data_IF_791854258946
#
_entry.id   IF_791854258946
#
_cell.length_a   1.000
_cell.length_b   1.000
_cell.length_c   1.000
_cell.angle_alpha   90.00
_cell.angle_beta   90.00
_cell.angle_gamma   90.00
#
_symmetry.space_group_name_H-M   'P 1'
#
loop_
_entity.id
_entity.type
_entity.pdbx_description
1 polymer ?
#
# COMPACT_ATOMS: atom_id res chain seq x y z
N UNK A 1 7.16 -1.52 15.40
CA UNK A 1 5.84 -1.50 15.38
C UNK A 1 5.02 -1.21 14.21
N UNK A 2 5.86 -0.01 13.15
CA UNK A 2 5.11 0.21 11.58
C UNK A 2 4.97 -0.60 10.75
N UNK A 3 5.51 -1.97 10.63
CA UNK A 3 5.65 -2.69 9.72
C UNK A 3 4.04 -3.61 9.77
N UNK A 4 3.66 -3.20 10.74
CA UNK A 4 2.13 -3.80 10.70
C UNK A 4 1.37 -2.98 10.29
N UNK A 5 1.05 -2.21 10.03
CA UNK A 5 0.27 -0.99 9.63
C UNK A 5 -0.04 -0.75 8.07
N UNK A 6 0.91 -1.14 7.74
CA UNK A 6 0.85 -1.12 6.14
C UNK A 6 0.01 -2.10 5.51
N UNK A 7 -1.18 -1.93 5.64
CA UNK A 7 -2.72 -2.86 4.70
C UNK A 7 -2.45 -2.42 3.45
N UNK A 8 -1.65 -1.92 2.83
CA UNK A 8 -1.56 -1.74 1.53
C UNK A 8 0.00 -1.73 0.74
N UNK A 9 0.50 -1.94 2.22
CA UNK A 9 2.10 -2.49 1.68
C UNK A 9 2.87 -1.11 1.24
N UNK A 10 3.24 -1.27 0.20
CA UNK A 10 3.89 -0.19 -0.31
C UNK A 10 3.09 -0.20 -2.08
N UNK A 11 2.29 0.99 -1.96
CA UNK A 11 1.07 0.94 -3.48
C UNK A 11 2.00 1.48 -3.89
N UNK A 12 1.37 1.40 -5.32
CA UNK A 12 2.02 2.90 -6.47
C UNK A 12 0.42 3.02 -6.76
N UNK A 13 0.23 4.46 -6.53
CA UNK A 13 -0.67 5.71 -6.57
C UNK A 13 -0.18 6.41 -7.33
N UNK A 14 -1.46 7.43 -8.63
CA UNK A 14 -1.57 7.72 -9.69
C UNK A 14 -2.03 9.02 -9.39
N UNK A 15 -1.47 10.02 -9.84
CA UNK A 15 -2.64 11.83 -9.21
C UNK A 15 -3.91 11.43 -9.69
N UNK A 16 -4.51 12.55 -8.77
CA UNK A 16 -5.98 11.98 -9.42
C UNK A 16 -6.56 12.55 -10.95
N UNK A 17 -7.26 12.48 -11.63
CA UNK A 17 -7.13 13.01 -13.15
C UNK A 17 -6.44 12.12 -14.23
N UNK A 18 -5.58 11.04 -13.47
CA UNK A 18 -5.06 10.38 -14.44
C UNK A 18 -6.14 9.85 -15.63
N UNK A 19 -5.77 9.93 -17.22
CA UNK A 19 -6.70 9.53 -17.96
C UNK A 19 -7.25 7.64 -18.00
N UNK A 20 -8.03 7.65 -17.78
CA UNK A 20 -8.93 5.98 -17.62
C UNK A 20 -8.09 4.88 -18.38
N UNK A 21 -7.38 5.04 -19.63
CA UNK A 21 -6.67 4.22 -20.65
C UNK A 21 -5.30 3.85 -19.86
N UNK A 22 -4.48 5.16 -19.73
CA UNK A 22 -3.04 4.69 -19.16
C UNK A 22 -3.20 4.03 -17.68
N UNK A 23 -4.58 4.49 -17.05
CA UNK A 23 -4.90 3.47 -15.53
C UNK A 23 -4.81 2.10 -15.86
N UNK A 24 -5.32 1.87 -16.77
CA UNK A 24 -5.59 0.45 -17.17
C UNK A 24 -4.60 -0.23 -17.67
N UNK A 25 -3.76 0.30 -18.40
CA UNK A 25 -3.17 -0.37 -19.05
C UNK A 25 -1.72 -0.71 -17.78
N UNK A 26 -1.73 0.74 -16.94
CA UNK A 26 -0.64 -0.12 -15.61
C UNK A 26 -1.57 -1.09 -14.94
N UNK A 27 -2.78 -1.19 -14.75
CA UNK A 27 -3.45 -2.40 -13.90
C UNK A 27 -3.19 -3.72 -14.93
N UNK A 28 -3.12 -3.56 -16.20
CA UNK A 28 -2.83 -4.52 -16.96
C UNK A 28 -1.19 -4.93 -16.52
N UNK A 29 -0.85 -4.53 -16.37
CA UNK A 29 1.02 -4.23 -16.42
C UNK A 29 1.46 -5.32 -14.85
N UNK A 30 0.62 -4.33 -13.84
CA UNK A 30 1.26 -4.79 -12.70
C UNK A 30 0.12 -6.17 -12.38
N UNK A 31 -0.96 -6.56 -13.18
CA UNK A 31 -1.26 -8.08 -12.75
C UNK A 31 -0.73 -9.14 -13.44
N UNK A 32 0.36 -8.88 -14.68
CA UNK A 32 1.06 -9.75 -15.07
C UNK A 32 2.41 -9.78 -14.26
N UNK A 33 2.82 -8.73 -13.79
CA UNK A 33 3.91 -8.68 -12.69
C UNK A 33 3.79 -9.76 -11.34
N UNK A 34 2.63 -9.48 -10.88
CA UNK A 34 2.09 -10.23 -9.94
C UNK A 34 1.70 -11.57 -9.78
N UNK A 35 1.66 -11.98 -11.28
CA UNK A 35 1.51 -13.03 -11.59
C UNK A 35 2.51 -14.18 -11.59
N UNK A 36 3.35 -13.55 -12.11
CA UNK A 36 4.78 -14.06 -12.68
C UNK A 36 5.16 -15.19 -11.13
N UNK A 37 5.55 -15.93 -11.07
CA UNK A 37 6.48 -16.56 -9.63
C UNK A 37 7.79 -16.33 -9.79
N UNK A 38 8.68 -16.06 -10.79
CA UNK A 38 9.79 -15.51 -10.74
C UNK A 38 9.78 -13.86 -10.32
N UNK A 39 8.89 -13.20 -10.24
CA UNK A 39 9.04 -11.86 -9.13
C UNK A 39 8.96 -12.19 -8.09
N UNK A 40 8.00 -13.08 -7.22
CA UNK A 40 8.49 -13.84 -5.91
C UNK A 40 9.57 -14.53 -5.40
N UNK A 41 10.10 -14.94 -6.37
CA UNK A 41 11.66 -15.55 -6.32
C UNK A 41 12.49 -14.30 -5.77
N UNK A 42 12.87 -13.38 -6.67
CA UNK A 42 13.50 -12.64 -6.75
C UNK A 42 13.37 -11.46 -5.27
N UNK A 43 11.90 -11.27 -5.57
CA UNK A 43 11.66 -10.17 -4.47
C UNK A 43 11.92 -11.27 -3.50
N UNK A 44 11.81 -12.07 -3.06
CA UNK A 44 12.34 -13.10 -1.63
C UNK A 44 13.90 -12.91 -1.44
N UNK A 45 14.55 -13.11 -2.66
CA UNK A 45 16.02 -12.93 -2.15
C UNK A 45 16.37 -11.54 -2.05
N UNK A 46 15.84 -10.30 -2.76
CA UNK A 46 16.26 -9.10 -2.49
C UNK A 46 15.93 -8.40 -1.17
N UNK A 47 14.21 -8.79 -0.62
CA UNK A 47 13.52 -7.84 0.63
C UNK A 47 14.19 -9.08 1.65
N UNK A 48 14.24 -10.27 1.28
CA UNK A 48 14.60 -10.92 2.48
C UNK A 48 12.91 -11.71 2.75
N UNK A 49 11.78 -10.94 2.39
CA UNK A 49 10.63 -11.21 2.96
C UNK A 49 9.50 -11.70 2.00
N UNK A 50 8.56 -12.45 1.96
CA UNK A 50 7.45 -12.68 1.03
C UNK A 50 6.87 -11.61 0.53
N UNK A 51 6.56 -11.30 -0.79
CA UNK A 51 5.56 -10.75 -1.60
C UNK A 51 4.15 -10.51 -1.19
N UNK A 52 3.73 -9.76 -0.16
CA UNK A 52 2.27 -9.74 0.07
C UNK A 52 1.95 -8.48 -0.62
N UNK A 53 1.83 -8.67 -2.20
CA UNK A 53 1.57 -7.82 -3.41
C UNK A 53 -0.38 -8.04 -3.64
N UNK A 54 -0.67 -7.13 -3.33
CA UNK A 54 -2.26 -7.13 -3.58
C UNK A 54 -2.57 -6.84 -5.09
N UNK A 55 -3.48 -7.53 -5.81
CA UNK A 55 -4.02 -7.12 -6.87
C UNK A 55 -4.65 -5.52 -6.91
N UNK A 56 -4.53 -5.01 -8.29
CA UNK A 56 -5.07 -3.61 -8.44
C UNK A 56 -6.23 -3.32 -7.92
N UNK A 57 -7.34 -4.27 -7.83
CA UNK A 57 -8.66 -4.04 -7.20
C UNK A 57 -8.69 -4.32 -6.52
N UNK A 58 -8.48 -5.09 -5.58
CA UNK A 58 -8.11 -5.57 -3.97
C UNK A 58 -7.71 -4.04 -3.24
N UNK A 59 -6.53 -3.64 -4.11
CA UNK A 59 -5.74 -2.25 -3.41
C UNK A 59 -6.69 -1.20 -3.35
N UNK A 60 -7.64 -0.77 -4.79
CA UNK A 60 -8.47 -0.19 -5.11
C UNK A 60 -9.59 -0.01 -3.90
N UNK A 61 -9.76 -1.50 -3.52
CA UNK A 61 -10.94 -1.25 -2.46
C UNK A 61 -10.73 -0.87 -0.96
N UNK A 62 -9.36 -1.42 -1.25
CA UNK A 62 -8.91 -1.27 0.48
C UNK A 62 -8.73 0.20 0.76
N UNK A 63 -7.76 0.89 -0.19
CA UNK A 63 -7.71 2.52 0.08
C UNK A 63 -9.18 3.30 0.01
N UNK A 64 -10.32 2.52 -1.09
CA UNK A 64 -11.84 3.15 -1.01
C UNK A 64 -12.19 2.75 0.53
N UNK A 65 -11.98 1.60 1.90
CA UNK A 65 -12.56 1.21 2.51
C UNK A 65 -12.03 1.97 3.83
N UNK A 66 -10.77 2.50 3.72
CA UNK A 66 -9.71 3.30 4.72
C UNK A 66 -11.06 4.42 5.18
N UNK A 67 -10.66 4.55 6.57
CA UNK A 67 -11.82 5.39 7.27
C UNK A 67 -11.85 6.85 6.70
N UNK A 68 -12.44 7.08 6.81
CA UNK A 68 -12.54 8.54 6.87
C UNK A 68 -12.92 10.05 7.84
N UNK A 69 -13.50 9.16 8.70
CA UNK A 69 -14.22 10.02 9.69
C UNK A 69 -13.08 10.42 10.62
N UNK A 70 -13.31 11.83 10.95
CA UNK A 70 -12.08 12.83 11.30
C UNK A 70 -11.77 12.24 13.03
N UNK A 71 -12.46 11.75 13.79
CA UNK A 71 -12.17 10.87 14.78
C UNK A 71 -11.16 9.94 14.93
N UNK A 72 -11.28 9.11 13.49
CA UNK A 72 -10.37 7.72 13.40
C UNK A 72 -9.07 8.27 12.82
N UNK A 73 -9.13 9.36 12.16
CA UNK A 73 -7.87 9.82 11.34
C UNK A 73 -7.06 10.31 13.02
N UNK A 74 -7.84 11.33 13.88
CA UNK A 74 -7.04 12.18 14.74
C UNK A 74 -6.95 11.52 15.72
N UNK A 75 -7.50 10.13 16.01
CA UNK A 75 -7.00 8.99 16.87
C UNK A 75 -5.93 8.11 15.88
N UNK A 76 -5.86 7.71 15.05
CA UNK A 76 -4.78 7.41 14.40
C UNK A 76 -3.35 8.46 14.48
N UNK A 77 -3.53 9.91 14.19
CA UNK A 77 -2.63 10.53 14.04
C UNK A 77 -1.71 10.70 15.35
N UNK A 78 -2.49 10.61 16.61
CA UNK A 78 -2.25 10.23 18.09
C UNK A 78 -1.43 8.64 18.27
N UNK A 79 -1.97 7.68 17.47
CA UNK A 79 -1.26 6.39 17.56
C UNK A 79 0.24 6.15 17.08
N UNK A 80 0.07 6.98 15.76
CA UNK A 80 1.06 6.81 14.92
C UNK A 80 2.14 8.26 14.79
N UNK A 81 2.05 9.12 15.54
CA UNK A 81 2.03 10.44 15.72
C UNK A 81 3.70 10.22 16.92
N UNK A 82 4.68 10.92 15.97
CA UNK A 82 6.07 10.96 17.18
C UNK A 82 6.02 12.65 17.79
N UNK A 83 5.10 12.24 18.48
CA UNK A 83 4.81 13.26 19.59
C UNK A 83 6.22 13.21 20.37
N UNK A 84 7.40 14.58 20.52
CA UNK A 84 8.12 14.70 21.50
C UNK A 84 8.59 13.59 22.66
N UNK A 85 9.42 12.62 22.91
CA UNK A 85 9.48 11.93 23.84
C UNK A 85 9.40 13.23 25.10
N UNK A 86 8.83 12.88 26.42
CA UNK A 86 9.16 13.50 27.58
C UNK A 86 10.34 13.66 28.02
N UNK A 87 10.70 15.18 28.26
CA UNK A 87 11.94 15.24 28.56
C UNK A 87 12.54 14.52 29.55
N UNK A 88 13.90 13.74 29.78
CA UNK A 88 14.10 12.88 30.98
C UNK A 88 14.83 13.74 31.95
#
# INVERSE_FOLDING_TARGET
MDRAFRITGQPFILPPGTPKEGVQILQDAMRKTFKDPEFYTEYKKLAGEEAAALMPEELEKAIKDLPREPEIIDLFKKLSGADPLPRR
#
